data_IF_446671162339
#
_entry.id   IF_446671162339
#
_cell.length_a   1.000
_cell.length_b   1.000
_cell.length_c   1.000
_cell.angle_alpha   90.00
_cell.angle_beta   90.00
_cell.angle_gamma   90.00
#
_symmetry.space_group_name_H-M   'P 1'
#
loop_
_entity.id
_entity.type
_entity.pdbx_description
1 polymer ?
#
# COMPACT_ATOMS: atom_id res chain seq x y z
N UNK A 1 -16.14 3.74 -14.71
CA UNK A 1 -14.77 3.70 -13.70
C UNK A 1 -13.94 2.18 -14.31
N UNK A 2 -12.65 2.54 -14.35
CA UNK A 2 -11.82 1.48 -15.11
C UNK A 2 -10.55 1.35 -13.94
N UNK A 3 -10.72 -0.60 -13.84
CA UNK A 3 -9.89 -1.01 -12.53
C UNK A 3 -8.82 -0.67 -13.01
N UNK A 4 -7.98 -0.40 -11.72
CA UNK A 4 -6.36 -0.79 -11.66
C UNK A 4 -6.10 -1.37 -10.11
N UNK A 5 -4.68 -1.98 -10.73
CA UNK A 5 -4.20 -2.74 -9.69
C UNK A 5 -2.77 -2.72 -10.12
N UNK A 6 -1.97 -2.94 -8.99
CA UNK A 6 -0.47 -2.53 -8.86
C UNK A 6 -0.05 -3.46 -7.57
N UNK A 7 0.78 -4.53 -7.97
CA UNK A 7 1.54 -5.73 -7.59
C UNK A 7 3.20 -5.94 -7.71
N UNK A 8 3.56 -6.72 -6.54
CA UNK A 8 4.83 -6.93 -6.96
C UNK A 8 4.90 -7.92 -5.09
N UNK A 9 6.26 -8.49 -5.18
CA UNK A 9 6.58 -9.35 -3.97
C UNK A 9 6.69 -8.65 -2.65
N UNK A 10 6.57 -7.53 -2.67
CA UNK A 10 6.48 -6.41 -1.31
C UNK A 10 5.34 -6.31 -1.17
N UNK A 11 4.76 -5.50 -1.70
CA UNK A 11 3.17 -4.97 -1.54
C UNK A 11 2.42 -5.22 -3.17
N UNK A 12 0.68 -5.02 -2.79
CA UNK A 12 0.05 -4.54 -3.64
C UNK A 12 -0.88 -3.90 -3.46
N UNK A 13 -1.20 -2.89 -4.21
CA UNK A 13 -2.38 -1.99 -3.98
C UNK A 13 -3.34 -2.48 -5.78
N UNK A 14 -4.81 -2.28 -5.24
CA UNK A 14 -5.86 -2.22 -6.21
C UNK A 14 -7.05 -1.20 -5.88
N UNK A 15 -7.43 -1.00 -6.72
CA UNK A 15 -8.91 -0.13 -6.97
C UNK A 15 -9.83 -0.96 -8.07
N UNK A 16 -10.57 -1.49 -7.39
CA UNK A 16 -11.58 -2.51 -8.14
C UNK A 16 -12.92 -1.54 -8.01
N UNK A 17 -13.47 -0.88 -9.38
CA UNK A 17 -14.73 -0.63 -9.91
C UNK A 17 -15.73 -1.64 -9.70
N UNK A 18 -17.30 -1.84 -8.66
CA UNK A 18 -18.06 -2.49 -8.23
C UNK A 18 -19.31 -1.76 -8.76
N UNK A 19 -20.43 -2.24 -9.32
CA UNK A 19 -21.79 -2.02 -9.13
C UNK A 19 -22.67 -2.72 -8.00
N UNK A 20 -23.36 -2.18 -7.21
CA UNK A 20 -23.98 -2.14 -6.33
C UNK A 20 -25.42 -1.79 -7.05
N UNK A 21 -26.43 -2.26 -7.45
CA UNK A 21 -27.21 -1.46 -8.14
C UNK A 21 -27.39 -0.14 -8.54
N UNK A 22 -27.75 0.86 -8.48
CA UNK A 22 -27.43 2.05 -9.33
C UNK A 22 -26.41 3.09 -8.61
N UNK A 23 -25.59 2.02 -7.86
CA UNK A 23 -24.76 2.90 -7.06
C UNK A 23 -23.11 2.35 -7.79
N UNK A 24 -22.44 3.83 -8.06
CA UNK A 24 -21.09 3.62 -8.25
C UNK A 24 -20.21 3.08 -6.79
N UNK A 25 -19.55 1.87 -6.94
CA UNK A 25 -19.16 1.42 -5.61
C UNK A 25 -17.36 1.48 -6.44
N UNK A 26 -16.45 1.18 -5.51
CA UNK A 26 -15.18 1.09 -5.64
C UNK A 26 -14.58 0.09 -3.92
N UNK A 27 -14.10 -1.25 -4.37
CA UNK A 27 -13.49 -1.61 -3.66
C UNK A 27 -11.34 -1.29 -3.91
N UNK A 28 -11.33 -0.99 -2.76
CA UNK A 28 -9.79 -0.58 -2.50
C UNK A 28 -9.27 -1.99 -1.20
N UNK A 29 -8.17 -2.40 -2.06
CA UNK A 29 -7.48 -3.45 -1.56
C UNK A 29 -6.12 -3.17 -1.41
N UNK A 30 -5.69 -3.10 -0.50
CA UNK A 30 -3.98 -2.87 -0.25
C UNK A 30 -3.41 -4.31 0.71
N UNK A 31 -2.30 -4.56 0.78
CA UNK A 31 -1.23 -5.25 1.62
C UNK A 31 0.19 -5.60 0.83
N UNK A 32 1.09 -5.18 2.45
CA UNK A 32 2.20 -5.60 2.19
C UNK A 32 2.82 -7.08 3.11
N UNK A 33 3.83 -7.59 1.78
CA UNK A 33 4.53 -8.58 2.76
C UNK A 33 5.37 -8.61 3.88
N UNK A 34 5.40 -8.51 5.17
CA UNK A 34 5.79 -8.50 6.47
C UNK A 34 7.16 -8.88 6.25
N UNK A 35 7.73 -10.37 5.56
CA UNK A 35 8.92 -10.79 5.79
C UNK A 35 9.28 -10.27 4.48
N UNK A 36 9.24 -9.70 3.71
CA UNK A 36 9.91 -9.35 2.78
C UNK A 36 10.91 -7.74 3.06
N UNK A 37 9.95 -7.22 3.70
CA UNK A 37 10.07 -5.71 4.47
C UNK A 37 10.76 -6.05 5.74
N UNK A 38 11.22 -7.50 6.18
CA UNK A 38 12.06 -7.44 7.68
C UNK A 38 12.89 -7.00 7.43
N UNK A 39 14.14 -6.94 6.50
CA UNK A 39 14.96 -6.22 6.98
C UNK A 39 15.05 -5.07 7.12
N UNK A 40 14.29 -4.16 6.37
CA UNK A 40 13.98 -2.62 6.94
C UNK A 40 13.13 -2.45 8.57
N UNK A 41 12.70 -3.61 9.12
CA UNK A 41 12.20 -3.15 10.42
C UNK A 41 12.69 -4.29 11.26
N UNK A 42 13.31 -5.22 11.07
CA UNK A 42 13.63 -6.25 12.15
C UNK A 42 14.05 -6.05 14.04
N UNK A 43 14.96 -4.74 13.65
CA UNK A 43 15.31 -4.14 14.62
C UNK A 43 15.04 -2.77 15.52
N UNK A 44 14.82 -2.16 14.94
CA UNK A 44 14.22 -1.38 14.96
C UNK A 44 12.97 -0.53 15.71
N UNK A 45 11.98 -1.39 15.67
CA UNK A 45 10.39 -1.56 16.21
C UNK A 45 10.10 -2.66 17.07
N UNK A 46 9.41 -2.26 18.47
CA UNK A 46 8.88 -3.38 19.23
C UNK A 46 7.48 -3.92 18.24
N UNK A 47 6.58 -4.19 18.44
CA UNK A 47 5.94 -5.42 18.19
C UNK A 47 4.42 -4.58 17.71
N UNK A 48 4.28 -3.20 18.75
CA UNK A 48 3.75 -2.13 18.60
C UNK A 48 4.18 -0.67 17.48
N UNK A 49 5.68 -1.15 16.75
CA UNK A 49 6.17 0.18 16.38
C UNK A 49 6.40 0.27 14.99
N UNK A 50 6.20 -1.20 14.36
CA UNK A 50 6.68 -1.87 13.34
C UNK A 50 6.28 -0.93 11.72
N UNK A 51 6.88 0.34 11.32
CA UNK A 51 6.77 1.17 10.36
C UNK A 51 6.12 1.00 9.12
N UNK A 52 5.78 -0.61 9.10
CA UNK A 52 5.12 -1.54 7.96
C UNK A 52 3.48 -1.76 7.92
N UNK A 53 3.55 -2.16 8.95
CA UNK A 53 2.29 -2.47 9.98
C UNK A 53 1.42 -1.01 10.15
N UNK A 54 2.00 -0.22 10.49
CA UNK A 54 1.23 1.06 10.68
C UNK A 54 1.66 1.66 9.94
N UNK A 55 2.01 1.91 8.72
CA UNK A 55 2.61 2.38 7.57
C UNK A 55 1.17 1.98 6.02
N UNK A 56 0.84 0.32 6.45
CA UNK A 56 -0.77 0.43 5.50
C UNK A 56 -1.62 1.19 6.37
N UNK A 57 -1.85 1.00 7.51
CA UNK A 57 -2.96 1.29 8.47
C UNK A 57 -3.11 2.80 8.29
N UNK A 58 -2.15 3.50 8.44
CA UNK A 58 -2.02 4.94 8.30
C UNK A 58 -2.67 5.26 6.77
N UNK A 59 -2.15 4.78 5.22
CA UNK A 59 -2.45 4.46 4.53
C UNK A 59 -3.98 4.87 3.89
N UNK A 60 -4.44 3.66 4.73
CA UNK A 60 -6.01 3.57 4.99
C UNK A 60 -6.80 4.76 5.12
N UNK A 61 -6.29 5.41 6.41
CA UNK A 61 -7.04 6.25 6.99
C UNK A 61 -6.37 7.22 5.91
N UNK A 62 -5.25 7.73 5.34
CA UNK A 62 -5.35 8.92 4.32
C UNK A 62 -6.07 8.91 2.93
N UNK A 63 -6.27 7.35 2.61
CA UNK A 63 -7.03 7.29 1.34
C UNK A 63 -9.06 7.52 2.24
N UNK A 64 -8.70 7.10 2.95
CA UNK A 64 -10.78 7.50 3.78
C UNK A 64 -10.46 8.99 3.89
N UNK A 65 -9.57 9.54 4.32
CA UNK A 65 -9.17 11.38 4.32
C UNK A 65 -9.29 11.73 2.55
N UNK A 66 -9.05 10.96 1.66
CA UNK A 66 -9.11 11.60 0.39
C UNK A 66 -10.63 11.27 -0.38
N UNK A 67 -11.23 9.84 0.08
CA UNK A 67 -11.95 9.74 -0.50
C UNK A 67 -13.39 10.50 -0.14
N UNK A 68 -13.46 10.95 1.63
CA UNK A 68 -14.14 11.76 1.78
C UNK A 68 -13.94 13.48 1.06
N UNK A 69 -13.11 13.51 1.35
CA UNK A 69 -12.71 14.67 0.46
C UNK A 69 -13.70 15.02 -1.05
N UNK A 70 -13.26 13.95 -1.34
CA UNK A 70 -13.88 13.99 -3.04
C UNK A 70 -15.38 13.60 -3.06
N UNK A 71 -16.32 13.39 -1.96
CA UNK A 71 -17.60 12.98 -1.20
C UNK A 71 -18.28 12.16 -1.43
N UNK A 72 -17.27 10.43 -1.27
CA UNK A 72 -17.09 9.44 -0.91
C UNK A 72 -17.64 8.85 0.18
N UNK A 73 -18.18 7.62 0.64
CA UNK A 73 -18.17 7.23 2.27
C UNK A 73 -17.40 5.71 1.84
N UNK A 74 -16.35 5.84 2.83
CA UNK A 74 -15.65 4.46 2.73
C UNK A 74 -16.17 3.85 4.27
N UNK A 75 -16.18 2.47 3.89
CA UNK A 75 -16.56 1.41 4.94
C UNK A 75 -15.56 0.65 4.82
N UNK A 76 -14.60 0.00 6.37
CA UNK A 76 -14.18 -1.33 6.50
C UNK A 76 -14.69 -2.37 5.95
N UNK A 77 -13.56 -3.09 5.62
CA UNK A 77 -14.13 -4.54 5.57
C UNK A 77 -13.57 -5.70 6.26
N UNK A 78 -14.07 -6.33 6.95
CA UNK A 78 -13.22 -7.35 7.79
C UNK A 78 -13.12 -8.81 7.21
N UNK A 79 -13.83 -8.69 6.01
CA UNK A 79 -13.14 -9.90 5.04
C UNK A 79 -12.65 -10.00 3.72
N UNK A 80 -11.90 -10.30 2.97
CA UNK A 80 -11.08 -10.34 2.07
C UNK A 80 -11.46 -10.02 0.91
N UNK A 81 -12.06 -9.46 0.36
CA UNK A 81 -12.95 -9.37 -1.40
C UNK A 81 -11.71 -9.71 -2.50
N UNK A 82 -10.89 -9.33 -2.18
CA UNK A 82 -9.78 -9.41 -2.87
C UNK A 82 -8.66 -10.47 -3.00
N UNK A 83 -8.74 -11.40 -2.38
CA UNK A 83 -8.09 -12.76 -2.52
C UNK A 83 -7.41 -13.29 -3.54
N UNK A 84 -8.01 -13.21 -4.33
CA UNK A 84 -7.13 -12.89 -5.82
C UNK A 84 -6.10 -12.80 -5.93
N UNK A 85 -6.07 -11.14 -5.71
CA UNK A 85 -4.38 -10.21 -5.58
C UNK A 85 -3.84 -10.68 -4.79
N UNK A 86 -3.89 -11.11 -3.55
CA UNK A 86 -3.12 -11.51 -2.82
C UNK A 86 -2.13 -12.59 -2.92
N UNK A 87 -0.69 -12.65 -3.24
CA UNK A 87 -0.04 -13.22 -3.68
C UNK A 87 0.40 -14.89 -3.21
N UNK A 88 -0.16 -15.73 -3.01
CA UNK A 88 -0.54 -16.98 -2.58
C UNK A 88 0.62 -17.63 -0.86
N UNK A 89 1.61 -16.56 -1.33
CA UNK A 89 2.63 -17.00 -0.07
C UNK A 89 3.01 -15.85 0.42
N UNK A 90 4.05 -16.21 2.07
CA UNK A 90 4.29 -15.60 2.73
C UNK A 90 3.34 -14.73 3.98
N UNK A 91 3.81 -14.40 4.96
CA UNK A 91 3.13 -12.85 5.74
C UNK A 91 2.61 -11.91 5.24
N UNK A 92 1.39 -11.46 4.82
CA UNK A 92 0.88 -10.30 4.29
C UNK A 92 -0.33 -9.30 5.56
N UNK A 93 0.29 -8.41 6.16
CA UNK A 93 -0.54 -7.29 6.21
C UNK A 93 -1.58 -6.39 5.53
N UNK A 94 -3.05 -6.77 5.17
CA UNK A 94 -4.10 -6.33 4.49
C UNK A 94 -4.91 -5.49 4.89
N UNK A 95 -5.08 -4.94 3.92
CA UNK A 95 -6.55 -3.34 4.58
C UNK A 95 -7.56 -3.37 3.70
N UNK A 96 -8.77 -3.57 3.33
CA UNK A 96 -9.55 -3.54 2.74
C UNK A 96 -11.08 -2.55 3.25
N UNK A 97 -11.34 -1.94 2.39
CA UNK A 97 -12.49 -0.75 2.14
C UNK A 97 -13.19 -0.51 0.91
N UNK A 98 -14.63 -0.77 1.03
CA UNK A 98 -15.96 -0.59 0.35
C UNK A 98 -15.91 1.13 -0.09
N UNK A 99 -15.48 1.48 -0.87
CA UNK A 99 -16.18 3.17 -0.87
C UNK A 99 -16.95 3.34 -2.08
N UNK A 100 -18.04 3.80 -1.33
CA UNK A 100 -19.87 4.40 -1.81
C UNK A 100 -19.79 5.34 -2.29
N UNK A 101 -20.70 6.06 -3.36
CA UNK A 101 -20.46 7.30 -3.89
C UNK A 101 -18.85 7.42 -4.76
N UNK A 102 -18.77 6.96 -5.02
CA UNK A 102 -17.16 6.61 -5.68
C UNK A 102 -16.89 7.07 -7.40
N UNK A 103 -18.16 7.96 -7.64
CA UNK A 103 -17.86 8.51 -8.89
C UNK A 103 -17.15 9.73 -8.90
N UNK A 104 -16.52 10.09 -8.18
CA UNK A 104 -15.57 11.45 -7.85
C UNK A 104 -14.28 10.88 -8.05
N UNK A 105 -13.57 9.39 -7.88
CA UNK A 105 -12.43 8.90 -7.39
C UNK A 105 -12.18 8.25 -8.84
N UNK A 106 -10.87 8.57 -9.06
CA UNK A 106 -10.11 7.70 -10.21
C UNK A 106 -9.05 6.57 -9.53
N UNK A 107 -9.36 5.16 -9.90
CA UNK A 107 -8.59 4.06 -9.34
C UNK A 107 -7.45 4.40 -9.10
N UNK A 108 -6.76 4.78 -10.43
CA UNK A 108 -5.35 5.33 -10.71
C UNK A 108 -4.63 6.36 -10.02
N UNK A 109 -5.53 7.42 -9.78
CA UNK A 109 -5.04 8.48 -8.82
C UNK A 109 -4.74 7.48 -7.24
N UNK A 110 -5.97 7.19 -6.76
CA UNK A 110 -6.21 6.42 -6.02
C UNK A 110 -4.95 5.52 -5.09
N UNK A 111 -4.42 4.63 -6.07
CA UNK A 111 -3.51 4.03 -6.31
C UNK A 111 -1.92 4.84 -5.83
N UNK A 112 -2.12 5.26 -7.09
CA UNK A 112 -0.79 5.76 -6.76
C UNK A 112 -0.34 6.66 -6.06
N UNK A 113 -1.21 7.96 -5.04
CA UNK A 113 -0.98 8.44 -4.15
C UNK A 113 -0.80 7.40 -2.98
N UNK A 114 -1.12 6.12 -2.93
CA UNK A 114 -1.22 5.15 -2.05
C UNK A 114 0.15 4.61 -1.98
N UNK A 115 0.68 4.27 -2.68
CA UNK A 115 1.94 3.66 -3.35
C UNK A 115 3.37 4.55 -2.93
N UNK A 116 2.79 5.47 -3.26
CA UNK A 116 4.11 7.16 -3.40
C UNK A 116 4.14 6.96 -1.75
N UNK A 117 3.29 7.75 -1.45
CA UNK A 117 2.71 7.87 -0.15
C UNK A 117 3.21 6.91 1.10
N UNK A 118 3.48 5.76 0.55
CA UNK A 118 4.08 4.37 1.51
C UNK A 118 5.26 4.37 1.26
N UNK A 119 5.98 4.69 -0.21
CA UNK A 119 7.04 4.31 -0.45
C UNK A 119 8.30 5.69 0.29
N UNK A 120 7.50 6.75 0.36
CA UNK A 120 7.72 7.82 0.75
C UNK A 120 8.58 7.73 1.91
N UNK A 121 7.30 7.10 3.37
CA UNK A 121 7.64 6.92 4.23
C UNK A 121 8.41 5.73 4.76
N UNK A 122 8.52 5.01 4.14
CA UNK A 122 9.30 3.92 4.09
C UNK A 122 10.88 4.37 4.16
N UNK A 123 10.91 5.20 2.91
CA UNK A 123 12.11 5.56 2.43
C UNK A 123 12.81 6.56 4.05
N UNK A 124 11.76 7.67 4.41
CA UNK A 124 12.18 8.44 5.24
C UNK A 124 12.39 7.59 6.65
N UNK A 125 11.70 6.56 6.97
CA UNK A 125 11.87 6.00 8.13
C UNK A 125 13.52 5.12 8.50
N UNK A 126 13.65 4.83 7.05
CA UNK A 126 15.07 3.84 7.02
C UNK A 126 15.88 4.74 7.23
N UNK A 127 16.00 6.25 7.09
CA UNK A 127 17.74 6.96 7.63
C UNK A 127 18.51 6.62 6.63
N UNK A 128 18.08 6.06 5.62
CA UNK A 128 19.36 5.95 4.56
C UNK A 128 19.29 7.40 3.35
N UNK A 129 20.31 7.40 2.86
CA UNK A 129 20.48 8.71 1.83
C UNK A 129 20.13 8.46 0.44
N UNK A 130 18.62 8.07 0.42
CA UNK A 130 17.88 7.40 -0.82
C UNK A 130 17.28 8.17 -0.72
N UNK A 131 16.95 8.82 -2.53
CA UNK A 131 15.47 9.68 -3.27
C UNK A 131 14.59 9.13 -3.41
N UNK A 132 13.92 9.65 -2.58
CA UNK A 132 12.13 9.05 -3.05
C UNK A 132 11.95 9.05 -4.53
N UNK A 133 11.22 8.51 -5.03
CA UNK A 133 10.76 7.99 -6.21
C UNK A 133 9.07 9.05 -6.29
N UNK A 134 9.67 10.68 -7.17
CA UNK A 134 8.77 11.55 -7.21
C UNK A 134 7.27 11.21 -7.91
N UNK A 135 7.12 10.09 -8.55
CA UNK A 135 6.25 9.49 -9.33
C UNK A 135 6.39 7.97 -9.34
N UNK A 136 4.87 7.71 -9.25
CA UNK A 136 4.60 6.02 -9.40
C UNK A 136 5.91 5.37 -10.41
N UNK A 137 7.00 4.57 -9.60
CA UNK A 137 7.71 3.62 -10.20
C UNK A 137 7.05 2.38 -11.06
N UNK A 138 7.10 2.12 -12.64
CA UNK A 138 6.20 0.55 -12.35
C UNK A 138 6.62 -0.59 -11.52
N UNK A 139 5.93 -1.82 -11.12
CA UNK A 139 6.00 -2.46 -10.05
C UNK A 139 7.13 -3.02 -10.03
N UNK A 140 7.50 -3.47 -11.23
CA UNK A 140 9.20 -4.08 -11.30
C UNK A 140 10.09 -3.06 -10.36
N UNK A 141 10.43 -2.17 -11.48
CA UNK A 141 11.33 -1.51 -10.82
C UNK A 141 11.34 -0.79 -9.04
N UNK A 142 10.03 -0.64 -9.37
CA UNK A 142 9.70 -0.71 -7.20
C UNK A 142 10.32 -1.57 -6.61
N UNK A 143 9.78 -2.89 -6.90
CA UNK A 143 10.78 -4.03 -6.00
C UNK A 143 12.35 -4.04 -6.38
N UNK A 144 12.52 -3.42 -7.27
CA UNK A 144 14.25 -3.32 -7.66
C UNK A 144 15.20 -2.25 -6.57
N UNK A 145 13.96 -1.18 -6.39
CA UNK A 145 13.87 -0.22 -5.24
C UNK A 145 14.13 -0.63 -4.12
N UNK A 146 12.73 -1.72 -3.37
CA UNK A 146 12.47 -2.03 -2.10
C UNK A 146 13.59 -3.04 -1.93
N UNK A 147 14.29 -3.88 -2.85
CA UNK A 147 15.30 -5.02 -2.73
C UNK A 147 16.80 -3.95 -2.54
N UNK A 148 16.92 -3.19 -2.99
CA UNK A 148 18.79 -2.37 -2.77
C UNK A 148 18.11 -1.53 -1.74
N UNK A 149 16.87 -0.79 -0.80
CA UNK A 149 17.29 -0.41 0.10
C UNK A 149 17.06 -1.65 1.36
N UNK A 150 16.41 -2.87 1.09
CA UNK A 150 16.92 -3.92 2.01
C UNK A 150 18.40 -3.88 2.39
N UNK A 151 18.90 -4.46 0.96
CA UNK A 151 20.56 -4.64 1.25
C UNK A 151 21.18 -3.77 1.73
N UNK A 152 21.02 -2.77 1.57
CA UNK A 152 21.74 -0.93 2.03
C UNK A 152 21.51 -0.99 3.43
N UNK A 153 20.46 -1.52 4.03
CA UNK A 153 19.57 -1.42 5.10
C UNK A 153 20.65 -2.73 6.08
N UNK A 154 20.72 -3.66 5.26
CA UNK A 154 21.68 -4.55 5.81
C UNK A 154 23.19 -4.55 6.17
N UNK A 155 23.67 -3.81 4.95
CA UNK A 155 25.17 -3.47 4.75
C UNK A 155 25.03 -2.37 5.89
N UNK A 156 24.28 -1.80 6.16
CA UNK A 156 24.39 -0.38 6.82
C UNK A 156 24.64 -1.24 8.55
N UNK A 157 24.62 -2.31 8.63
CA UNK A 157 24.77 -2.94 10.05
C UNK A 157 26.26 -3.54 10.22
N UNK A 158 26.71 -4.32 9.15
CA UNK A 158 27.76 -5.19 9.13
C UNK A 158 29.22 -4.09 9.65
N UNK A 159 28.99 -2.67 9.51
CA UNK A 159 29.97 -1.93 10.25
C UNK A 159 29.74 -0.65 11.26
#
# INVERSE_FOLDING_TARGET
>A
MKKFDYSNDFLYFAALPEKRGDKDVLLYCSGMNILKFFPLTKWRFGIGGNPIVSGIQRIKYEICSLAISKGAVPHELNESPCRSLVPKKDSWSSEFLLIEDAAGLVPEELVTFAVTSLVDKIVTSSHLDYRVPETLLPPYELQAFLETLCKAMEASRSR
#
